data_IF_725069416021
#
_entry.id   IF_725069416021
#
_cell.length_a   1.000
_cell.length_b   1.000
_cell.length_c   1.000
_cell.angle_alpha   90.00
_cell.angle_beta   90.00
_cell.angle_gamma   90.00
#
_symmetry.space_group_name_H-M   'P 1'
#
loop_
_entity.id
_entity.type
_entity.pdbx_description
1 polymer ?
#
# COMPACT_ATOMS: atom_id res chain seq x y z
N UNK A 1 -13.94 -11.32 4.57
CA UNK A 1 -13.27 -9.60 4.00
C UNK A 1 -14.43 -9.30 3.10
N UNK A 2 -15.43 -8.32 3.51
CA UNK A 2 -15.95 -7.28 2.72
C UNK A 2 -15.35 -7.56 1.17
N UNK A 3 -16.21 -7.19 0.06
CA UNK A 3 -15.61 -7.35 -1.16
C UNK A 3 -15.84 -5.74 -1.51
N UNK A 4 -14.60 -4.82 -0.81
CA UNK A 4 -14.41 -3.90 -1.12
C UNK A 4 -14.45 -3.81 -2.89
N UNK A 5 -15.82 -3.17 -3.19
CA UNK A 5 -15.71 -2.95 -4.71
C UNK A 5 -15.72 -1.67 -4.62
N UNK A 6 -14.87 -0.72 -4.42
CA UNK A 6 -14.33 0.64 -4.66
C UNK A 6 -13.66 0.80 -5.98
N UNK A 7 -14.22 1.73 -6.39
CA UNK A 7 -13.42 2.49 -7.63
C UNK A 7 -11.76 2.61 -7.29
N UNK A 8 -11.83 2.62 -6.35
CA UNK A 8 -10.22 3.07 -5.76
C UNK A 8 -9.65 1.71 -5.45
N UNK A 9 -10.66 0.64 -5.06
CA UNK A 9 -9.73 -0.86 -4.85
C UNK A 9 -9.56 -1.53 -6.32
N UNK A 10 -10.46 -0.90 -7.43
CA UNK A 10 -10.13 -1.45 -9.26
C UNK A 10 -9.16 -0.53 -9.78
N UNK A 11 -8.72 0.96 -9.24
CA UNK A 11 -7.87 1.25 -9.78
C UNK A 11 -6.67 0.94 -9.14
N UNK A 12 -6.64 0.53 -8.28
CA UNK A 12 -4.95 0.19 -7.67
C UNK A 12 -4.74 -1.66 -7.70
N UNK A 13 -5.81 -2.35 -8.77
CA UNK A 13 -5.06 -3.20 -9.25
C UNK A 13 -4.15 -3.29 -10.35
N UNK A 14 -4.06 -1.86 -11.27
CA UNK A 14 -3.08 -1.28 -12.30
C UNK A 14 -1.68 -0.67 -11.76
N UNK A 15 -1.58 -1.24 -10.09
CA UNK A 15 -0.03 -0.54 -9.46
C UNK A 15 -0.01 -1.86 -8.73
N UNK A 16 1.61 -1.98 -9.41
CA UNK A 16 1.93 -2.85 -8.38
C UNK A 16 2.76 -3.11 -7.66
N UNK A 17 2.27 -4.04 -6.54
CA UNK A 17 2.56 -3.74 -5.08
C UNK A 17 4.12 -4.09 -4.54
N UNK A 18 4.68 -4.84 -5.64
CA UNK A 18 6.05 -5.28 -5.42
C UNK A 18 7.23 -3.84 -5.62
N UNK A 19 6.34 -3.50 -6.91
CA UNK A 19 7.44 -2.40 -7.17
C UNK A 19 6.99 -0.81 -6.21
N UNK A 20 5.83 -0.97 -5.56
CA UNK A 20 5.43 0.20 -4.88
C UNK A 20 6.51 -0.44 -3.54
N UNK A 21 6.63 -1.02 -3.07
CA UNK A 21 6.96 -1.81 -1.52
C UNK A 21 8.52 -1.63 -1.54
N UNK A 22 9.18 -1.75 -3.44
CA UNK A 22 11.11 -1.91 -3.25
C UNK A 22 10.41 -0.57 -3.25
N UNK A 23 10.14 0.52 -3.94
CA UNK A 23 10.05 2.05 -4.05
C UNK A 23 10.51 2.70 -2.19
N UNK A 24 9.04 2.26 -1.87
CA UNK A 24 8.89 2.82 -0.49
C UNK A 24 9.90 2.44 0.85
N UNK A 25 10.79 1.00 1.02
CA UNK A 25 11.63 0.70 1.07
C UNK A 25 13.19 0.79 0.92
N UNK A 26 13.25 2.14 -0.40
CA UNK A 26 14.19 2.84 -0.64
C UNK A 26 14.31 4.06 -0.45
N UNK A 27 13.05 4.45 -0.11
CA UNK A 27 12.69 5.73 0.30
C UNK A 27 12.39 5.65 1.59
N UNK A 28 12.18 4.93 2.92
CA UNK A 28 11.98 5.33 3.49
C UNK A 28 12.74 5.60 4.52
N UNK A 29 12.33 6.77 5.58
CA UNK A 29 12.84 7.63 6.46
C UNK A 29 12.58 7.44 7.73
N UNK A 30 13.12 7.12 8.86
CA UNK A 30 12.39 6.76 9.78
C UNK A 30 12.20 5.65 10.49
N UNK A 31 11.41 5.41 11.69
CA UNK A 31 11.40 4.16 12.74
C UNK A 31 10.40 3.09 11.77
N UNK A 32 10.77 1.84 11.56
CA UNK A 32 10.00 0.88 10.95
C UNK A 32 8.45 0.29 11.96
N UNK A 33 7.78 0.50 10.82
CA UNK A 33 6.50 0.34 10.96
C UNK A 33 6.61 -0.91 12.09
N UNK A 34 5.69 -1.15 13.26
CA UNK A 34 5.28 -2.42 14.06
C UNK A 34 4.56 -3.82 13.15
N UNK A 35 3.26 -3.18 12.71
CA UNK A 35 2.39 -4.02 11.94
C UNK A 35 2.18 -3.97 10.96
N UNK A 36 2.11 -2.85 9.94
CA UNK A 36 1.92 -1.90 8.83
C UNK A 36 2.73 -2.36 7.96
N UNK A 37 2.52 -2.54 7.01
CA UNK A 37 3.55 -2.25 5.56
C UNK A 37 3.38 -0.74 4.78
N UNK A 38 3.73 -0.27 4.20
CA UNK A 38 3.96 1.21 2.95
C UNK A 38 2.29 1.19 2.30
N UNK A 39 2.26 -0.50 2.12
CA UNK A 39 1.40 -0.03 0.88
C UNK A 39 -0.02 -0.60 1.88
N UNK A 40 0.09 -1.21 2.90
CA UNK A 40 -1.32 -1.20 4.05
C UNK A 40 -2.20 -0.18 4.45
N UNK A 41 -0.50 0.79 4.72
CA UNK A 41 -0.66 2.39 5.26
C UNK A 41 -1.36 2.72 3.82
N UNK A 42 -1.13 2.86 2.75
CA UNK A 42 -1.60 3.71 1.36
C UNK A 42 -2.71 3.23 1.25
N UNK A 43 -3.19 1.87 1.30
CA UNK A 43 -4.80 1.75 0.66
C UNK A 43 -5.76 1.95 1.99
N UNK A 44 -5.11 1.99 3.25
CA UNK A 44 -6.13 2.84 4.56
C UNK A 44 -6.42 3.94 4.36
N UNK A 45 -5.53 4.97 3.94
CA UNK A 45 -5.47 6.15 3.91
C UNK A 45 -6.23 6.90 2.53
N UNK A 46 -6.82 6.22 2.03
CA UNK A 46 -7.39 6.62 1.00
C UNK A 46 -8.98 5.54 0.53
#
# INVERSE_FOLDING_TARGET
>A
MAHCNTILSQILKFVSRHEFESLANRHHAGRSFRTATRWSQFVTMA
#
